data_IF_450711725762
#
_entry.id   IF_450711725762
#
_cell.length_a   1.000
_cell.length_b   1.000
_cell.length_c   1.000
_cell.angle_alpha   90.00
_cell.angle_beta   90.00
_cell.angle_gamma   90.00
#
_symmetry.space_group_name_H-M   'P 1'
#
loop_
_entity.id
_entity.type
_entity.pdbx_description
1 polymer ?
#
# COMPACT_ATOMS: atom_id res chain seq x y z
N UNK A 1 -6.89 -1.64 1.79
CA UNK A 1 -7.39 -2.74 2.55
C UNK A 1 -8.28 -3.15 3.78
N UNK A 2 -8.06 -1.98 5.01
CA UNK A 2 -7.98 -2.53 6.21
C UNK A 2 -9.78 -1.56 6.06
N UNK A 3 -9.74 -0.22 5.71
CA UNK A 3 -10.98 0.58 5.47
C UNK A 3 -11.73 -0.05 4.61
N UNK A 4 -11.96 -0.62 3.18
CA UNK A 4 -12.96 -1.55 2.82
C UNK A 4 -13.50 -2.41 3.31
N UNK A 5 -12.63 -3.77 4.31
CA UNK A 5 -12.99 -4.68 5.00
C UNK A 5 -14.00 -4.10 6.20
N UNK A 6 -13.16 -2.94 6.82
CA UNK A 6 -14.34 -2.42 7.39
C UNK A 6 -15.88 -2.14 7.17
N UNK A 7 -16.00 -1.59 5.68
CA UNK A 7 -17.40 -1.04 5.30
C UNK A 7 -17.92 -2.15 4.77
N UNK A 8 -17.26 -3.56 4.48
CA UNK A 8 -18.29 -4.61 4.26
C UNK A 8 -19.16 -5.28 5.32
N UNK A 9 -18.53 -5.03 6.29
CA UNK A 9 -18.44 -5.79 7.79
C UNK A 9 -19.74 -4.98 8.47
N UNK A 10 -19.38 -3.33 8.10
CA UNK A 10 -20.39 -2.44 9.01
C UNK A 10 -20.35 -1.11 7.82
N UNK A 11 -21.52 -1.59 6.80
CA UNK A 11 -21.78 -0.62 5.85
C UNK A 11 -22.46 0.43 6.60
N UNK A 12 -23.27 0.57 8.01
CA UNK A 12 -23.90 1.28 8.18
C UNK A 12 -23.21 2.26 9.22
N UNK A 13 -21.90 1.80 9.23
CA UNK A 13 -20.80 2.87 9.92
C UNK A 13 -20.25 3.72 9.16
N UNK A 14 -20.28 3.54 7.50
CA UNK A 14 -18.84 4.40 6.53
C UNK A 14 -19.77 5.37 6.09
N UNK A 15 -20.05 6.24 5.78
CA UNK A 15 -20.39 7.25 4.59
C UNK A 15 -19.79 7.77 3.25
N UNK A 16 -18.40 7.22 3.53
CA UNK A 16 -17.81 7.54 2.50
C UNK A 16 -16.35 7.04 2.50
N UNK A 17 -15.34 6.58 1.26
CA UNK A 17 -13.90 5.65 1.45
C UNK A 17 -13.24 6.71 0.73
N UNK A 18 -12.16 7.47 0.85
CA UNK A 18 -10.98 7.81 0.23
C UNK A 18 -10.06 6.47 0.43
N UNK A 19 -9.33 5.84 -0.82
CA UNK A 19 -8.09 5.48 -0.71
C UNK A 19 -7.25 5.29 -2.01
N UNK A 20 -6.15 5.46 -1.03
CA UNK A 20 -4.85 6.22 -1.59
C UNK A 20 -3.90 5.10 -2.11
N UNK A 21 -3.56 5.11 -3.84
CA UNK A 21 -2.71 3.48 -3.86
C UNK A 21 -2.72 2.13 -3.95
N UNK A 22 -4.21 1.91 -3.66
CA UNK A 22 -4.84 0.31 -3.17
C UNK A 22 -6.20 0.00 -3.29
N UNK A 23 -6.65 -0.20 -4.74
CA UNK A 23 -8.26 -0.74 -4.63
C UNK A 23 -8.68 -1.68 -3.85
N UNK A 24 -9.86 -1.88 -3.66
CA UNK A 24 -10.46 -2.87 -3.36
C UNK A 24 -10.18 -4.47 -4.24
N UNK A 25 -9.66 -5.41 -3.52
CA UNK A 25 -9.47 -6.93 -3.93
C UNK A 25 -10.21 -7.98 -2.90
N UNK A 26 -11.59 -8.80 -3.37
CA UNK A 26 -12.30 -9.32 -2.59
C UNK A 26 -10.35 -10.82 -2.48
N UNK A 27 -11.00 -10.79 -1.05
CA UNK A 27 -9.73 -12.33 -1.22
C UNK A 27 -10.00 -13.47 -1.87
N UNK A 28 -8.82 -14.23 -2.08
CA UNK A 28 -8.64 -14.80 -3.12
C UNK A 28 -8.98 -14.81 -4.77
N UNK A 29 -9.09 -13.14 -5.13
CA UNK A 29 -9.09 -12.80 -5.92
C UNK A 29 -7.88 -12.73 -6.68
N UNK A 30 -6.45 -12.63 -6.17
CA UNK A 30 -5.44 -12.42 -6.70
C UNK A 30 -5.02 -13.40 -7.76
N UNK A 31 -4.63 -13.07 -8.91
CA UNK A 31 -3.96 -14.33 -10.30
C UNK A 31 -3.10 -14.81 -9.40
N UNK A 32 -2.78 -15.96 -9.45
CA UNK A 32 -1.94 -17.05 -8.98
C UNK A 32 -0.82 -16.83 -10.47
N UNK A 33 -0.60 -15.41 -10.34
CA UNK A 33 1.30 -15.24 -11.04
C UNK A 33 2.01 -15.43 -10.01
N UNK A 34 3.12 -16.29 -10.10
CA UNK A 34 4.32 -16.15 -9.00
C UNK A 34 4.99 -15.78 -9.69
N UNK A 35 4.99 -14.19 -8.50
CA UNK A 35 6.30 -13.37 -8.71
C UNK A 35 7.61 -14.15 -8.40
N UNK A 36 9.08 -13.61 -8.48
CA UNK A 36 10.11 -14.25 -8.26
C UNK A 36 10.38 -13.88 -7.00
N UNK A 37 11.22 -15.17 -6.58
CA UNK A 37 11.71 -14.86 -4.80
C UNK A 37 12.20 -14.03 -4.25
N UNK A 38 12.17 -13.16 -5.31
CA UNK A 38 12.87 -11.55 -5.30
C UNK A 38 11.87 -10.86 -3.95
N UNK A 39 10.93 -11.02 -5.03
CA UNK A 39 9.71 -9.68 -4.32
C UNK A 39 9.86 -9.56 -3.22
N UNK A 40 9.68 -8.33 -2.59
CA UNK A 40 9.61 -8.00 -1.13
C UNK A 40 8.38 -8.44 -0.64
N UNK A 41 7.35 -8.86 -0.70
CA UNK A 41 6.35 -9.46 -0.15
C UNK A 41 7.12 -10.85 0.32
N UNK A 42 7.18 -11.41 -0.53
CA UNK A 42 7.26 -12.98 -0.41
C UNK A 42 8.89 -13.49 0.54
N UNK A 43 9.35 -12.19 0.28
CA UNK A 43 10.91 -12.12 1.51
C UNK A 43 9.90 -11.62 3.18
N UNK A 44 9.54 -10.61 2.83
CA UNK A 44 8.72 -10.24 4.41
C UNK A 44 8.04 -11.07 5.38
N UNK A 45 7.00 -12.31 4.24
CA UNK A 45 6.36 -13.39 5.03
C UNK A 45 7.20 -14.17 5.12
N UNK A 46 8.26 -14.56 4.80
CA UNK A 46 9.49 -15.33 5.27
C UNK A 46 9.56 -14.40 6.82
N UNK A 47 9.03 -15.70 8.42
CA UNK A 47 9.14 -14.65 9.46
C UNK A 47 10.91 -15.07 9.97
N UNK A 48 11.05 -13.71 10.45
CA UNK A 48 13.06 -13.79 10.64
C UNK A 48 13.58 -13.16 9.65
N UNK A 49 13.26 -13.49 8.34
CA UNK A 49 13.96 -13.13 7.26
C UNK A 49 14.52 -11.22 7.05
N UNK A 50 12.76 -10.89 7.56
CA UNK A 50 13.08 -9.03 7.30
C UNK A 50 13.67 -8.65 8.47
N UNK A 51 13.19 -9.14 9.60
CA UNK A 51 13.73 -8.96 10.37
C UNK A 51 15.62 -9.06 10.76
N UNK A 52 15.92 -10.14 10.18
CA UNK A 52 17.64 -10.32 10.25
C UNK A 52 18.06 -9.26 9.17
N UNK A 53 17.50 -8.85 7.49
CA UNK A 53 18.01 -8.34 6.46
C UNK A 53 17.65 -6.34 7.77
N UNK A 54 16.79 -6.11 7.98
CA UNK A 54 17.11 -4.78 8.90
C UNK A 54 17.52 -4.86 9.63
N UNK A 55 18.31 -5.71 10.33
CA UNK A 55 18.93 -5.47 11.72
C UNK A 55 20.37 -5.34 11.09
N UNK A 56 21.05 -5.44 10.03
CA UNK A 56 22.03 -4.88 9.70
C UNK A 56 22.12 -3.84 9.60
N UNK A 57 21.12 -2.64 9.78
CA UNK A 57 20.86 -1.49 9.91
C UNK A 57 20.94 -0.68 10.90
N UNK A 58 20.79 0.81 11.20
CA UNK A 58 20.17 1.54 12.07
C UNK A 58 18.69 1.15 11.88
N UNK A 59 17.56 1.77 12.61
CA UNK A 59 16.09 2.34 12.35
C UNK A 59 15.95 3.29 11.54
N UNK A 60 16.58 4.24 11.32
CA UNK A 60 16.98 5.15 10.06
C UNK A 60 17.21 5.23 8.96
N UNK A 61 18.33 4.28 8.37
CA UNK A 61 18.68 3.79 7.53
C UNK A 61 17.63 2.82 6.77
N UNK A 62 16.67 2.05 7.45
CA UNK A 62 15.78 1.27 7.50
C UNK A 62 14.49 1.76 6.76
N UNK A 63 14.19 2.64 7.64
CA UNK A 63 13.13 3.71 7.04
C UNK A 63 13.70 4.63 5.97
N UNK A 64 14.89 5.23 5.93
CA UNK A 64 15.42 5.81 4.56
C UNK A 64 15.20 4.48 3.55
N UNK A 65 15.75 3.55 3.56
CA UNK A 65 15.23 2.85 2.29
C UNK A 65 14.28 2.50 1.70
N UNK A 66 13.55 2.20 2.98
CA UNK A 66 12.26 1.86 3.05
C UNK A 66 11.47 3.08 1.20
N UNK A 67 11.49 4.50 1.88
CA UNK A 67 11.05 5.52 1.58
C UNK A 67 10.95 5.36 -0.10
N UNK A 68 12.71 5.31 -0.22
CA UNK A 68 13.65 5.43 -0.95
C UNK A 68 13.38 4.06 -2.54
N UNK A 69 13.09 2.66 -1.53
CA UNK A 69 12.16 1.85 -2.85
C UNK A 69 10.59 2.25 -3.03
N UNK A 70 10.03 2.68 -2.28
CA UNK A 70 8.79 2.66 -3.16
C UNK A 70 8.29 3.72 -3.34
N UNK A 71 8.94 4.89 -3.31
CA UNK A 71 8.81 6.29 -3.93
C UNK A 71 9.36 5.77 -5.25
N UNK A 72 9.89 4.74 -5.62
CA UNK A 72 10.51 4.51 -7.59
C UNK A 72 9.05 3.69 -7.87
N UNK A 73 9.54 3.59 -9.32
CA UNK A 73 7.99 3.47 -10.22
C UNK A 73 8.51 1.94 -10.39
N UNK A 74 9.36 1.28 -9.86
CA UNK A 74 9.98 -0.42 -9.57
C UNK A 74 9.15 -1.35 -9.10
N UNK A 75 9.22 -2.56 -9.01
CA UNK A 75 8.99 -3.17 -7.78
C UNK A 75 10.31 -3.48 -7.03
N UNK A 76 10.54 -3.49 -5.93
CA UNK A 76 11.32 -3.94 -5.30
C UNK A 76 11.54 -5.76 -5.30
N UNK A 77 12.30 -6.07 -5.79
CA UNK A 77 12.77 -7.24 -6.51
C UNK A 77 14.36 -7.55 -6.14
N UNK A 78 14.89 -7.81 -5.03
CA UNK A 78 16.40 -8.43 -4.94
C UNK A 78 16.67 -9.60 -5.71
N UNK A 79 17.75 -9.67 -5.88
CA UNK A 79 18.53 -11.24 -6.47
C UNK A 79 18.85 -11.80 -5.74
N UNK A 80 19.21 -13.42 -6.32
CA UNK A 80 19.39 -14.71 -5.64
C UNK A 80 20.35 -14.26 -3.97
N UNK A 81 21.61 -13.46 -4.14
CA UNK A 81 22.47 -13.22 -3.18
C UNK A 81 22.49 -11.63 -2.84
N UNK A 82 21.25 -10.99 -2.86
CA UNK A 82 20.88 -9.95 -1.99
C UNK A 82 19.58 -9.44 -1.03
N UNK A 83 19.22 -8.71 -0.57
CA UNK A 83 18.44 -8.75 0.53
C UNK A 83 17.85 -7.16 0.02
N UNK A 84 16.31 -7.23 0.52
CA UNK A 84 15.72 -5.87 -0.01
C UNK A 84 16.32 -4.63 0.46
N UNK A 85 17.23 -4.61 1.37
CA UNK A 85 18.11 -3.81 1.96
C UNK A 85 19.31 -3.11 1.17
N UNK A 86 19.85 -4.24 0.25
CA UNK A 86 20.59 -4.16 -0.83
C UNK A 86 20.00 -3.14 -1.84
N UNK A 87 19.19 -3.22 -2.04
CA UNK A 87 18.28 -2.30 -3.47
C UNK A 87 18.76 -0.81 -3.38
N UNK A 88 19.39 -0.08 -1.96
CA UNK A 88 19.64 1.09 -2.31
C UNK A 88 20.76 1.45 -2.06
N UNK A 89 21.64 2.35 -2.81
CA UNK A 89 22.90 2.24 -2.01
C UNK A 89 23.04 3.38 -1.28
N UNK A 90 24.05 3.36 -0.27
CA UNK A 90 24.45 4.68 0.39
C UNK A 90 24.04 5.88 0.36
N UNK A 91 24.71 6.20 -0.50
CA UNK A 91 24.53 7.32 -1.40
C UNK A 91 22.89 8.24 -2.19
N UNK A 92 22.06 7.49 -2.08
CA UNK A 92 20.77 7.70 -2.67
C UNK A 92 20.27 8.62 -1.81
N UNK A 93 20.12 9.83 -2.44
CA UNK A 93 19.32 10.50 -1.66
C UNK A 93 17.84 10.33 -1.45
N UNK A 94 17.14 10.92 -0.46
CA UNK A 94 16.13 11.23 -0.31
C UNK A 94 15.07 11.50 -1.11
N UNK A 95 13.71 10.88 -1.61
CA UNK A 95 12.71 11.91 -2.05
C UNK A 95 12.56 13.44 -1.91
N UNK A 96 12.73 14.00 -2.73
CA UNK A 96 12.25 15.67 -2.62
C UNK A 96 11.75 15.77 -1.51
N UNK A 97 10.28 15.72 -1.73
CA UNK A 97 9.20 15.67 -0.46
C UNK A 97 9.33 15.39 0.81
N UNK A 98 10.33 14.81 1.09
CA UNK A 98 10.81 14.02 2.47
C UNK A 98 12.04 14.28 2.99
N UNK A 99 11.88 14.97 4.10
CA UNK A 99 13.36 15.93 4.92
C UNK A 99 14.13 14.60 5.85
N UNK A 100 15.23 15.37 6.27
CA UNK A 100 15.55 14.44 6.91
C UNK A 100 15.05 14.42 8.51
N UNK A 101 14.37 15.88 8.72
CA UNK A 101 13.25 15.76 10.17
C UNK A 101 12.49 14.74 10.15
N UNK A 102 11.62 14.82 9.15
CA UNK A 102 10.07 13.45 8.67
C UNK A 102 11.04 12.66 8.72
N UNK A 103 12.11 11.78 8.59
CA UNK A 103 12.72 11.19 8.78
C UNK A 103 13.08 10.69 9.84
N UNK A 104 13.77 11.31 11.02
CA UNK A 104 14.20 11.44 11.94
C UNK A 104 12.83 11.05 12.72
N UNK A 105 11.76 11.90 12.44
CA UNK A 105 10.46 11.40 12.96
C UNK A 105 9.76 10.24 13.44
N UNK A 106 9.86 8.99 11.93
CA UNK A 106 9.12 7.91 11.77
C UNK A 106 10.76 6.95 12.51
N UNK A 107 11.84 7.45 12.17
CA UNK A 107 12.99 6.56 12.63
C UNK A 107 12.68 6.27 14.23
N UNK A 108 12.65 7.11 15.34
CA UNK A 108 12.21 7.61 16.63
C UNK A 108 10.78 6.88 16.70
N UNK A 109 10.03 6.90 16.13
CA UNK A 109 8.95 6.06 16.15
C UNK A 109 8.77 4.15 16.06
N UNK A 110 9.57 4.07 15.21
CA UNK A 110 10.41 2.65 14.63
C UNK A 110 10.99 1.99 15.65
N UNK A 111 11.95 2.93 16.44
CA UNK A 111 13.08 2.65 17.53
C UNK A 111 12.07 2.02 18.30
N UNK A 112 11.09 2.83 19.20
CA UNK A 112 10.08 2.25 20.21
C UNK A 112 9.16 0.74 19.75
N UNK A 113 9.12 0.89 18.37
CA UNK A 113 7.59 -0.17 17.89
C UNK A 113 8.19 -1.47 17.28
N UNK A 114 9.43 -1.00 17.21
CA UNK A 114 9.79 -2.37 16.01
C UNK A 114 8.97 -1.93 14.72
N UNK A 115 9.76 -3.10 14.19
CA UNK A 115 8.75 -3.73 13.04
C UNK A 115 7.82 -4.62 12.80
N UNK A 116 7.71 -5.39 13.79
CA UNK A 116 7.04 -6.84 13.72
C UNK A 116 5.53 -6.96 13.25
N UNK A 117 5.35 -5.26 13.85
CA UNK A 117 3.64 -5.34 13.77
C UNK A 117 3.52 -4.62 11.84
N UNK A 118 4.01 -3.92 11.47
CA UNK A 118 3.84 -3.71 10.49
C UNK A 118 4.54 -4.38 9.51
N UNK A 119 4.95 -5.80 9.80
CA UNK A 119 5.86 -6.71 9.14
C UNK A 119 4.49 -7.94 9.10
N UNK A 120 3.89 -7.99 9.65
CA UNK A 120 3.02 -9.02 10.27
C UNK A 120 1.39 -8.56 9.39
N UNK A 121 1.24 -7.43 9.68
CA UNK A 121 -0.34 -7.04 9.94
C UNK A 121 -0.61 -7.18 8.04
N UNK A 122 0.10 -6.54 6.85
CA UNK A 122 0.04 -6.18 5.89
C UNK A 122 1.08 -7.65 4.92
N UNK A 123 1.76 -8.43 5.11
CA UNK A 123 2.43 -9.36 4.92
C UNK A 123 2.20 -10.83 5.11
N UNK A 124 2.37 -10.99 6.57
CA UNK A 124 2.57 -12.83 7.12
C UNK A 124 0.76 -12.99 7.26
N UNK A 125 -0.08 -12.26 7.83
CA UNK A 125 -1.29 -12.54 7.73
C UNK A 125 -2.17 -12.84 6.71
N UNK A 126 -1.43 -11.91 5.47
CA UNK A 126 -2.21 -12.29 3.98
C UNK A 126 -1.58 -13.85 3.36
N UNK A 127 -0.64 -14.62 3.75
CA UNK A 127 0.45 -15.84 3.09
C UNK A 127 -0.92 -16.91 4.10
N UNK A 128 -1.84 -16.53 5.35
CA UNK A 128 -2.32 -17.35 6.02
C UNK A 128 -3.41 -17.50 4.64
N UNK A 129 -3.97 -18.32 3.86
CA UNK A 129 -5.60 -18.40 3.10
C UNK A 129 -6.45 -17.86 4.11
N UNK A 130 -6.70 -16.33 3.76
CA UNK A 130 -7.48 -15.81 4.75
C UNK A 130 -9.24 -16.24 4.33
N UNK A 131 -9.19 -17.18 4.18
CA UNK A 131 -11.12 -17.50 4.16
C UNK A 131 -11.45 -16.05 5.10
N UNK A 132 -12.88 -15.38 4.36
CA UNK A 132 -13.45 -14.70 5.10
C UNK A 132 -14.17 -14.81 5.82
N UNK A 133 -14.44 -14.15 7.59
CA UNK A 133 -15.19 -14.97 8.46
C UNK A 133 -16.40 -15.52 7.77
N UNK A 134 -16.70 -16.81 8.53
CA UNK A 134 -18.14 -17.12 8.18
C UNK A 134 -19.17 -16.33 8.65
N UNK A 135 -18.96 -15.11 8.90
CA UNK A 135 -20.28 -13.90 9.17
C UNK A 135 -19.86 -12.84 7.94
N UNK A 136 -18.85 -12.95 7.15
CA UNK A 136 -19.05 -11.84 5.88
C UNK A 136 -20.26 -12.25 5.07
N UNK A 137 -20.27 -10.83 4.16
CA UNK A 137 -21.43 -10.65 4.06
C UNK A 137 -21.21 -11.70 2.54
N UNK A 138 -21.99 -12.21 1.83
CA UNK A 138 -22.31 -13.24 0.89
C UNK A 138 -22.10 -12.52 -0.66
N UNK A 139 -22.62 -11.15 -0.56
CA UNK A 139 -22.06 -10.20 -1.79
C UNK A 139 -21.23 -9.02 -0.92
N UNK A 140 -20.05 -9.28 -1.79
CA UNK A 140 -18.53 -8.82 -1.25
C UNK A 140 -18.80 -7.21 -2.00
N UNK A 141 -19.86 -6.35 -1.88
CA UNK A 141 -19.88 -4.89 -1.87
C UNK A 141 -19.35 -4.13 -1.44
N UNK A 142 -18.49 -3.53 -1.86
CA UNK A 142 -18.19 -2.16 -0.58
C UNK A 142 -19.23 -0.81 -1.48
N UNK A 143 -20.13 -0.80 -0.60
CA UNK A 143 -21.85 -0.06 -1.21
C UNK A 143 -21.90 1.88 -0.85
N UNK A 144 -20.76 1.98 -0.04
CA UNK A 144 -19.98 3.41 0.12
C UNK A 144 -19.59 4.08 -0.60
N UNK A 145 -19.82 5.47 -1.10
CA UNK A 145 -19.31 6.15 -1.83
C UNK A 145 -17.79 5.91 -2.30
N UNK A 146 -16.65 5.98 -2.93
CA UNK A 146 -15.20 5.71 -2.91
C UNK A 146 -14.67 6.56 -3.77
N UNK A 147 -13.90 6.84 -3.40
CA UNK A 147 -12.60 8.00 -4.26
C UNK A 147 -11.52 7.07 -3.88
N UNK A 148 -10.65 6.69 -5.05
CA UNK A 148 -9.47 5.83 -5.18
C UNK A 148 -8.13 7.12 -6.00
N UNK A 149 -7.84 7.22 -5.17
CA UNK A 149 -6.32 8.62 -5.98
C UNK A 149 -5.72 7.71 -5.56
N UNK A 150 -4.36 7.31 -7.09
CA UNK A 150 -3.76 6.88 -7.69
C UNK A 150 -2.75 7.49 -8.45
N UNK A 151 -1.14 7.36 -8.05
CA UNK A 151 -0.20 7.70 -8.76
C UNK A 151 0.32 6.89 -9.92
N UNK A 152 0.22 7.80 -10.93
CA UNK A 152 1.02 7.12 -12.39
C UNK A 152 2.22 6.14 -12.08
N UNK A 153 2.91 6.89 -11.59
CA UNK A 153 4.68 6.20 -11.12
C UNK A 153 4.42 5.21 -10.25
N UNK A 154 3.74 5.27 -9.43
CA UNK A 154 2.96 4.25 -8.19
C UNK A 154 3.81 2.39 -8.71
N UNK A 155 4.54 2.18 -8.33
CA UNK A 155 4.97 0.53 -8.56
C UNK A 155 3.83 -0.29 -8.73
N UNK A 156 3.08 0.04 -7.43
CA UNK A 156 1.70 -1.11 -7.67
C UNK A 156 1.51 -1.16 -9.38
N UNK A 157 1.35 -0.58 -10.16
CA UNK A 157 1.04 -0.43 -11.39
C UNK A 157 1.68 -1.59 -12.37
N UNK A 158 2.67 -2.39 -11.76
CA UNK A 158 3.67 -3.06 -12.24
C UNK A 158 3.13 -4.22 -11.68
N UNK A 159 2.84 -4.24 -10.30
CA UNK A 159 2.47 -5.57 -9.99
C UNK A 159 1.50 -6.07 -11.50
N UNK A 160 1.96 -7.32 -11.52
CA UNK A 160 0.86 -7.98 -12.90
C UNK A 160 -1.04 -8.01 -12.31
N UNK A 161 -1.65 -7.80 -13.17
CA UNK A 161 -2.58 -7.58 -13.47
C UNK A 161 -3.51 -6.26 -12.69
N UNK A 162 -2.78 -5.53 -11.97
CA UNK A 162 -2.95 -4.57 -10.98
C UNK A 162 -3.45 -3.30 -11.96
N UNK A 163 -2.98 -2.86 -12.88
CA UNK A 163 -3.21 -1.68 -13.79
C UNK A 163 -4.30 -2.16 -14.70
N UNK A 164 -4.09 -3.45 -15.10
CA UNK A 164 -5.70 -3.81 -16.08
C UNK A 164 -6.81 -4.07 -15.31
N UNK A 165 -7.20 -4.15 -13.74
CA UNK A 165 -7.94 -4.64 -12.98
C UNK A 165 -8.65 -3.10 -12.55
N UNK A 166 -7.64 -2.02 -12.25
CA UNK A 166 -8.06 -0.56 -12.06
C UNK A 166 -8.93 0.22 -13.04
N UNK A 167 -7.70 0.07 -14.50
CA UNK A 167 -8.05 1.02 -15.28
C UNK A 167 -9.41 0.02 -16.36
N UNK A 168 -9.29 -0.84 -16.59
CA UNK A 168 -10.68 -1.41 -17.39
C UNK A 168 -12.01 -1.19 -15.85
N UNK A 169 -12.02 -1.00 -15.03
CA UNK A 169 -13.16 -0.72 -14.33
C UNK A 169 -13.48 -2.35 -13.45
N UNK A 170 -12.73 -3.31 -13.44
CA UNK A 170 -13.28 -4.71 -12.93
C UNK A 170 -13.34 -4.46 -11.25
N UNK A 171 -12.76 -3.43 -10.56
CA UNK A 171 -13.22 -2.97 -9.39
C UNK A 171 -14.16 -2.55 -9.04
N UNK A 172 -15.09 -1.92 -9.86
CA UNK A 172 -16.68 -1.56 -9.57
C UNK A 172 -17.51 -2.74 -9.45
N UNK A 173 -17.14 -4.14 -10.07
CA UNK A 173 -17.90 -5.19 -9.47
C UNK A 173 -18.36 -5.09 -8.03
N UNK A 174 -17.15 -5.01 -7.38
CA UNK A 174 -17.41 -4.88 -5.85
C UNK A 174 -17.57 -3.27 -5.02
N UNK A 175 -16.86 -2.36 -6.09
CA UNK A 175 -16.97 -1.30 -5.49
C UNK A 175 -17.74 -0.23 -6.59
N UNK A 176 -19.43 -0.48 -6.48
CA UNK A 176 -19.95 0.40 -7.55
C UNK A 176 -20.34 1.85 -7.45
N UNK A 177 -20.23 2.35 -6.42
CA UNK A 177 -20.48 3.78 -6.41
C UNK A 177 -18.24 4.31 -6.34
N UNK A 178 -17.49 4.13 -7.27
CA UNK A 178 -16.14 4.31 -7.43
C UNK A 178 -15.77 5.32 -8.37
N UNK A 179 -15.34 6.26 -8.23
CA UNK A 179 -14.32 7.26 -8.63
C UNK A 179 -12.85 7.16 -8.68
N UNK A 180 -12.08 7.23 -9.85
CA UNK A 180 -10.67 6.68 -9.52
C UNK A 180 -10.39 8.04 -10.23
N UNK A 181 -9.12 8.57 -9.64
CA UNK A 181 -8.11 10.14 -9.98
C UNK A 181 -6.92 9.84 -9.82
N UNK A 182 -6.24 9.71 -11.26
CA UNK A 182 -5.08 9.46 -11.26
C UNK A 182 -4.02 10.91 -11.37
N UNK A 183 -3.04 10.98 -10.60
CA UNK A 183 -2.05 11.60 -10.51
C UNK A 183 -0.72 11.60 -11.33
N UNK A 184 -0.65 12.03 -12.57
CA UNK A 184 0.47 11.69 -13.47
C UNK A 184 1.87 11.61 -12.71
N UNK A 185 2.50 12.65 -11.98
CA UNK A 185 3.63 12.44 -11.40
C UNK A 185 3.50 11.78 -9.78
N UNK A 186 2.41 10.91 -9.66
CA UNK A 186 2.21 10.79 -8.32
C UNK A 186 2.71 9.38 -8.02
N UNK A 187 3.70 9.26 -6.89
CA UNK A 187 4.55 7.97 -6.27
C UNK A 187 3.29 7.13 -5.52
N UNK A 188 3.77 6.21 -4.71
CA UNK A 188 3.40 5.39 -3.89
C UNK A 188 3.45 6.08 -2.60
N UNK A 189 3.63 7.38 -2.37
CA UNK A 189 3.37 7.85 -1.43
C UNK A 189 2.41 10.01 -1.57
N UNK A 190 1.44 9.29 -2.36
CA UNK A 190 1.54 10.37 -2.99
C UNK A 190 0.43 11.68 -2.25
N UNK A 191 0.10 11.28 -1.13
CA UNK A 191 -0.07 12.22 -0.08
C UNK A 191 0.56 13.09 0.49
N UNK A 192 1.98 12.46 0.77
CA UNK A 192 2.98 13.11 1.26
C UNK A 192 4.07 14.37 0.21
N UNK A 193 4.03 13.29 -1.00
CA UNK A 193 4.06 13.95 -2.20
C UNK A 193 3.40 15.62 -3.00
N UNK A 194 2.15 15.47 -2.65
CA UNK A 194 1.35 15.78 -3.20
C UNK A 194 0.13 16.49 -2.27
N UNK A 195 0.63 17.11 -0.96
CA UNK A 195 -0.46 16.98 0.08
C UNK A 195 -1.31 18.06 0.05
N UNK A 196 -1.08 19.08 -0.93
CA UNK A 196 -2.44 19.99 -1.75
C UNK A 196 -3.65 19.44 -2.17
N UNK A 197 -3.22 19.06 -3.40
CA UNK A 197 -3.89 18.53 -4.70
C UNK A 197 -4.27 17.42 -4.03
N UNK A 198 -4.04 16.39 -3.32
CA UNK A 198 -4.70 15.15 -2.39
C UNK A 198 -5.83 15.88 -1.50
N UNK A 199 -5.64 16.44 -0.68
CA UNK A 199 -6.34 17.44 0.41
C UNK A 199 -7.43 17.81 -0.04
N UNK A 200 -7.66 18.57 -1.76
CA UNK A 200 -8.54 19.30 -2.06
C UNK A 200 -9.17 18.11 -2.95
N UNK A 201 -8.79 17.34 -3.51
CA UNK A 201 -9.64 16.06 -4.10
C UNK A 201 -10.38 15.56 -2.78
N UNK A 202 -9.63 14.97 -1.38
CA UNK A 202 -10.68 14.88 -0.25
C UNK A 202 -11.60 15.57 0.08
N UNK A 203 -11.58 16.87 0.30
CA UNK A 203 -12.23 17.81 0.41
C UNK A 203 -13.47 17.77 -0.68
N UNK A 204 -12.95 18.05 -1.71
CA UNK A 204 -14.02 18.31 -2.86
C UNK A 204 -14.93 16.65 -2.59
N UNK A 205 -14.58 14.99 -2.53
CA UNK A 205 -15.09 14.34 -2.64
C UNK A 205 -16.27 14.48 -1.36
N UNK A 206 -15.69 14.36 -0.20
CA UNK A 206 -16.44 14.67 1.22
C UNK A 206 -17.74 15.77 0.86
N UNK A 207 -17.17 16.70 0.74
CA UNK A 207 -17.92 18.11 0.22
C UNK A 207 -19.82 17.29 -1.10
N UNK A 208 -18.92 16.28 -1.77
CA UNK A 208 -20.28 16.35 -2.52
C UNK A 208 -20.64 14.85 -2.16
N UNK A 209 -20.56 14.37 -0.58
CA UNK A 209 -21.06 13.13 -0.34
C UNK A 209 -21.42 13.44 0.90
N UNK A 210 -21.44 14.76 1.37
CA UNK A 210 -22.63 15.30 2.89
C UNK A 210 -24.04 14.69 2.32
N UNK A 211 -24.11 13.69 3.57
CA UNK A 211 -25.51 13.32 4.29
C UNK A 211 -26.18 14.44 4.69
#
# INVERSE_FOLDING_TARGET
MVGYMFSLFHPEKVSAIVSLGVAFRPPGSRTSQVLPEGYYIQRWQETGRAEADFGRFDIKTVVKNIYILFARSEIPIAGENQEIMDLVEPSTPLPSWFTEEDLAVYADLYEKSGFQTPLQVPYRILKAKVELPKQAPKDLKVVAPTLLIMGEKDFVFKIPGTEEYIRSGEVKKYVPNLETIYLPEGSHFIHEQFPDQVNQLILNFLDSNKQ
#
